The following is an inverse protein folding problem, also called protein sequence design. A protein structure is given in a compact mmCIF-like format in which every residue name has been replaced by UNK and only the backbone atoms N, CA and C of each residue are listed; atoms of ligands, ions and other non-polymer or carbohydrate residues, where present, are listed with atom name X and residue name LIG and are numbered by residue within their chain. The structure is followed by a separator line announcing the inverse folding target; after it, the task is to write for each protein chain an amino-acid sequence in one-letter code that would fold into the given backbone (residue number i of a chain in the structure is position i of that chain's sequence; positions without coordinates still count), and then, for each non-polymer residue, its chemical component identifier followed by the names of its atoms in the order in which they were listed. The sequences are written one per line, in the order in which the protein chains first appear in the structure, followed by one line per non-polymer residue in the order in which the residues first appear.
data_IF_141051613145
#
_entry.id   IF_141051613145
#
_cell.length_a   1.000
_cell.length_b   1.000
_cell.length_c   1.000
_cell.angle_alpha   90.00
_cell.angle_beta   90.00
_cell.angle_gamma   90.00
#
_symmetry.space_group_name_H-M   'P 1'
#
loop_
_entity.id
_entity.type
_entity.pdbx_description
1 polymer ?
#
# COMPACT_ATOMS: atom_id res chain seq x y z
N UNK A 1 -1.99 12.58 19.96
CA UNK A 1 -2.90 12.40 18.33
C UNK A 1 -2.24 12.03 17.37
N UNK A 2 -1.81 11.21 17.42
CA UNK A 2 -1.19 9.87 16.73
C UNK A 2 -1.51 8.68 16.05
N UNK A 3 -2.86 8.10 16.96
CA UNK A 3 -3.47 6.91 16.80
C UNK A 3 -4.58 6.71 15.86
N UNK A 4 -5.15 8.17 16.06
CA UNK A 4 -6.51 7.51 15.21
C UNK A 4 -5.99 7.87 13.49
N UNK A 5 -5.86 9.10 13.55
CA UNK A 5 -5.29 9.59 12.30
C UNK A 5 -4.74 8.37 11.45
N UNK A 6 -3.41 7.97 12.14
CA UNK A 6 -2.47 7.20 11.54
C UNK A 6 -2.45 5.25 11.20
N UNK A 7 -3.92 4.60 11.69
CA UNK A 7 -4.44 3.57 12.29
C UNK A 7 -5.86 3.07 12.23
N UNK A 8 -7.03 3.94 12.73
CA UNK A 8 -7.91 4.07 12.40
C UNK A 8 -9.31 3.99 11.74
N UNK A 9 -8.96 5.57 11.11
CA UNK A 9 -9.53 6.20 9.79
C UNK A 9 -8.96 5.68 8.56
N UNK A 10 -9.29 4.60 7.83
CA UNK A 10 -8.87 4.79 6.29
C UNK A 10 -8.91 6.20 5.61
N UNK A 11 -7.84 6.29 4.77
CA UNK A 11 -7.96 7.44 3.71
C UNK A 11 -9.13 6.81 2.72
N UNK A 12 -9.52 7.72 2.59
CA UNK A 12 -11.22 7.69 1.29
C UNK A 12 -10.43 7.58 0.75
N UNK A 13 -9.62 7.92 -0.19
CA UNK A 13 -9.33 7.73 -1.60
C UNK A 13 -9.00 6.84 -1.76
N UNK A 14 -8.06 6.09 -1.26
CA UNK A 14 -7.70 4.80 -1.38
C UNK A 14 -8.00 3.20 -0.80
N UNK A 15 -8.48 3.37 0.60
CA UNK A 15 -9.43 2.52 1.42
C UNK A 15 -8.15 1.40 2.17
N UNK A 16 -6.80 2.13 1.51
CA UNK A 16 -5.44 0.75 1.76
C UNK A 16 -5.06 1.71 3.09
N UNK A 17 -4.81 0.79 3.98
CA UNK A 17 -3.88 0.72 5.46
C UNK A 17 -2.55 1.12 4.83
N UNK A 18 -1.48 2.13 5.67
CA UNK A 18 -0.29 2.45 5.08
C UNK A 18 0.71 0.77 4.82
N UNK A 19 0.21 0.05 5.36
CA UNK A 19 1.09 -1.20 5.15
C UNK A 19 0.56 -2.25 3.69
N UNK A 20 -0.61 -1.72 3.02
CA UNK A 20 -0.70 -2.15 1.95
C UNK A 20 0.02 -1.31 0.64
N UNK A 21 0.03 -0.15 0.98
CA UNK A 21 1.06 1.28 0.16
C UNK A 21 2.77 0.74 0.21
N UNK A 22 2.94 0.66 1.11
CA UNK A 22 4.18 -0.18 1.35
C UNK A 22 4.32 -1.26 0.73
N UNK A 23 4.12 -2.35 1.14
CA UNK A 23 3.57 -4.15 -0.18
C UNK A 23 3.54 -3.45 -1.42
N UNK A 24 2.55 -2.91 -1.82
CA UNK A 24 2.61 -2.19 -3.56
C UNK A 24 3.48 -1.47 -3.95
N UNK A 25 4.11 -0.32 -3.20
CA UNK A 25 5.24 -0.18 -3.73
C UNK A 25 6.71 -0.67 -3.70
N UNK A 26 6.63 -1.61 -3.32
CA UNK A 26 8.08 -2.83 -3.51
C UNK A 26 7.95 -3.46 -4.40
N UNK A 27 6.39 -3.88 -4.73
CA UNK A 27 6.32 -5.08 -5.37
C UNK A 27 6.33 -4.33 -7.26
N UNK A 28 6.02 -2.40 -6.79
CA UNK A 28 6.43 -2.02 -8.34
C UNK A 28 8.19 -1.74 -8.35
N UNK A 29 8.41 -1.00 -7.41
CA UNK A 29 9.55 -1.60 -7.44
C UNK A 29 10.91 -2.50 -7.82
N UNK A 30 10.05 -3.39 -7.99
CA UNK A 30 11.21 -5.13 -7.69
C UNK A 30 10.23 -4.79 -9.36
N UNK A 31 9.47 -4.61 -10.24
CA UNK A 31 9.01 -4.76 -11.47
C UNK A 31 8.17 -6.00 -11.32
N UNK A 32 7.45 -6.34 -10.34
CA UNK A 32 6.56 -8.12 -10.46
C UNK A 32 5.39 -7.84 -11.08
N UNK A 33 5.65 -7.76 -12.77
CA UNK A 33 4.38 -7.50 -13.50
C UNK A 33 3.74 -9.13 -13.61
N UNK A 34 2.38 -8.81 -13.70
CA UNK A 34 1.69 -9.77 -13.91
C UNK A 34 1.82 -11.10 -15.01
N UNK A 35 2.66 -10.15 -15.92
CA UNK A 35 2.77 -10.49 -17.00
C UNK A 35 4.15 -11.24 -17.28
N UNK A 36 5.19 -10.78 -16.20
CA UNK A 36 6.33 -11.21 -16.41
C UNK A 36 6.64 -12.65 -16.72
N UNK A 37 7.02 -12.99 -17.34
CA UNK A 37 7.58 -14.47 -18.36
C UNK A 37 9.25 -14.52 -17.57
N UNK A 38 9.39 -15.75 -17.07
CA UNK A 38 10.65 -16.16 -16.42
C UNK A 38 11.68 -16.17 -17.16
#
# INVERSE_FOLDING_TARGET
MSVIVGRALPDVRDGLKPVHRRVLYAMNVLGNDWNKSL
#
